data_IF_801600207063
#
_entry.id   IF_801600207063
#
_cell.length_a   1.000
_cell.length_b   1.000
_cell.length_c   1.000
_cell.angle_alpha   90.00
_cell.angle_beta   90.00
_cell.angle_gamma   90.00
#
_symmetry.space_group_name_H-M   'P 1'
#
loop_
_entity.id
_entity.type
_entity.pdbx_description
1 polymer ?
#
# COMPACT_ATOMS: atom_id res chain seq x y z
N UNK A 1 19.76 74.77 -0.27
CA UNK A 1 19.93 74.32 -1.66
C UNK A 1 18.76 73.18 -1.86
N UNK A 2 17.66 74.00 -2.27
CA UNK A 2 17.30 74.14 -3.62
C UNK A 2 16.84 72.86 -4.40
N UNK A 3 15.87 72.67 -5.36
CA UNK A 3 14.35 72.85 -5.16
C UNK A 3 13.80 72.64 -6.62
N UNK A 4 12.44 72.04 -6.60
CA UNK A 4 11.56 71.90 -7.46
C UNK A 4 12.06 70.48 -8.94
N UNK A 5 10.47 69.92 -9.17
CA UNK A 5 9.29 70.02 -10.19
C UNK A 5 9.87 69.92 -11.29
N UNK A 6 8.76 68.61 -12.23
CA UNK A 6 8.01 69.13 -12.54
C UNK A 6 7.19 67.69 -13.41
N UNK A 7 6.31 67.11 -13.31
CA UNK A 7 5.32 67.31 -14.21
C UNK A 7 5.71 66.35 -15.90
N UNK A 8 4.84 66.14 -16.33
CA UNK A 8 3.55 65.86 -16.26
C UNK A 8 2.60 64.46 -17.60
N UNK A 9 1.53 64.21 -17.14
CA UNK A 9 0.71 63.72 -18.42
C UNK A 9 0.41 62.68 -19.50
N UNK A 10 -0.12 61.92 -19.89
CA UNK A 10 -1.70 61.88 -19.60
C UNK A 10 -2.21 60.54 -19.92
N UNK A 11 -3.52 60.04 -19.55
CA UNK A 11 -4.63 59.65 -19.34
C UNK A 11 -5.79 60.31 -20.42
N UNK A 12 -6.51 59.55 -21.33
CA UNK A 12 -8.07 59.49 -20.59
C UNK A 12 -8.85 58.22 -20.53
N UNK A 13 -9.41 57.76 -20.31
CA UNK A 13 -11.10 57.51 -19.53
C UNK A 13 -11.88 57.40 -20.61
N UNK A 14 -12.97 56.08 -20.58
CA UNK A 14 -14.33 56.67 -20.21
C UNK A 14 -14.55 55.63 -19.92
N UNK A 15 -15.66 55.08 -18.90
CA UNK A 15 -17.07 55.23 -18.57
C UNK A 15 -18.15 54.01 -19.37
N UNK A 16 -19.25 53.57 -18.96
CA UNK A 16 -19.99 53.70 -18.03
C UNK A 16 -21.09 52.22 -17.82
N UNK A 17 -21.65 51.81 -16.74
CA UNK A 17 -22.82 51.81 -16.37
C UNK A 17 -23.51 50.47 -17.13
N UNK A 18 -24.18 49.38 -16.25
CA UNK A 18 -24.70 49.75 -15.05
C UNK A 18 -25.58 48.21 -14.22
N UNK A 19 -25.64 48.73 -13.35
CA UNK A 19 -26.23 47.51 -12.16
C UNK A 19 -27.80 47.83 -11.83
N UNK A 20 -28.24 46.37 -10.90
CA UNK A 20 -29.97 46.64 -10.61
C UNK A 20 -30.17 45.09 -10.87
N UNK A 21 -30.17 44.39 -9.66
CA UNK A 21 -31.34 44.45 -8.08
C UNK A 21 -31.90 43.51 -8.85
N UNK A 22 -33.03 42.77 -8.17
CA UNK A 22 -32.81 42.18 -6.45
C UNK A 22 -33.99 41.15 -6.98
N UNK A 23 -34.31 40.20 -6.25
CA UNK A 23 -35.25 39.71 -5.49
C UNK A 23 -35.23 38.59 -4.77
N UNK A 24 -35.01 38.14 -3.47
CA UNK A 24 -35.19 37.34 -2.34
C UNK A 24 -36.52 37.06 -2.13
N UNK A 25 -37.15 35.66 -2.32
CA UNK A 25 -38.42 35.67 -1.56
C UNK A 25 -38.48 34.04 -1.07
N UNK A 26 -38.52 34.21 0.33
CA UNK A 26 -38.82 32.89 1.29
C UNK A 26 -40.30 32.24 1.00
N UNK A 27 -40.64 31.36 1.10
CA UNK A 27 -41.87 30.98 1.66
C UNK A 27 -41.81 29.29 2.21
N UNK A 28 -42.07 29.02 3.17
CA UNK A 28 -42.03 27.16 3.92
C UNK A 28 -43.58 26.88 3.81
N UNK A 29 -43.64 25.33 3.30
CA UNK A 29 -44.28 24.70 4.16
C UNK A 29 -44.17 23.20 4.25
N UNK A 30 -44.48 22.38 5.21
CA UNK A 30 -44.76 21.38 5.52
C UNK A 30 -45.97 20.43 5.90
N UNK A 31 -46.46 19.41 5.34
CA UNK A 31 -47.66 18.73 5.29
C UNK A 31 -48.28 18.07 4.15
N UNK A 32 -48.54 16.97 3.67
CA UNK A 32 -48.91 15.25 4.37
C UNK A 32 -50.20 14.74 3.59
N UNK A 33 -49.82 13.57 4.33
CA UNK A 33 -50.72 12.06 3.32
C UNK A 33 -50.53 12.01 1.80
N UNK A 34 -51.05 10.51 1.76
CA UNK A 34 -51.28 9.64 2.31
C UNK A 34 -50.68 8.25 1.33
N UNK A 35 -51.15 7.34 2.22
CA UNK A 35 -51.27 5.97 1.87
C UNK A 35 -51.41 4.68 0.41
N UNK A 36 -51.08 3.98 0.96
CA UNK A 36 -51.40 2.67 0.08
C UNK A 36 -50.56 1.62 -0.45
N UNK A 37 -49.86 0.44 -0.51
CA UNK A 37 -50.89 -0.50 -0.28
C UNK A 37 -50.85 -1.32 -2.03
N UNK A 38 -50.47 -2.66 -2.52
CA UNK A 38 -50.43 -3.40 -1.76
C UNK A 38 -49.33 -4.43 -2.54
N UNK A 39 -48.51 -5.27 -1.66
CA UNK A 39 -47.38 -6.72 -2.36
C UNK A 39 -49.23 -7.54 -2.52
N UNK A 40 -48.33 -8.51 -3.53
CA UNK A 40 -49.14 -9.60 -3.80
C UNK A 40 -47.46 -10.25 -4.39
N UNK A 41 -47.54 -11.73 -3.79
CA UNK A 41 -46.26 -12.43 -4.68
C UNK A 41 -47.55 -13.31 -5.71
N UNK A 42 -46.97 -14.33 -6.85
CA UNK A 42 -47.90 -15.41 -7.47
C UNK A 42 -46.26 -16.39 -7.83
N UNK A 43 -46.42 -17.32 -7.82
CA UNK A 43 -45.69 -18.49 -8.02
C UNK A 43 -45.87 -19.13 -9.70
N UNK A 44 -44.95 -19.66 -9.87
CA UNK A 44 -44.98 -20.98 -10.48
C UNK A 44 -44.38 -20.83 -12.13
N UNK A 45 -43.21 -21.79 -13.07
CA UNK A 45 -43.30 -22.48 -13.64
C UNK A 45 -42.56 -21.81 -15.21
N UNK A 46 -41.37 -21.85 -14.64
CA UNK A 46 -40.59 -23.01 -15.63
C UNK A 46 -40.87 -22.91 -17.04
N UNK A 47 -40.07 -23.60 -18.08
CA UNK A 47 -38.76 -23.54 -18.90
C UNK A 47 -38.32 -23.07 -20.07
N UNK A 48 -37.81 -23.37 -21.31
CA UNK A 48 -37.46 -22.97 -22.68
C UNK A 48 -37.74 -22.45 -23.55
N UNK A 49 -37.37 -21.43 -24.39
CA UNK A 49 -37.97 -21.12 -25.40
C UNK A 49 -36.83 -19.76 -26.45
N UNK A 50 -35.91 -20.35 -27.30
CA UNK A 50 -35.33 -19.81 -27.71
C UNK A 50 -35.73 -18.31 -29.01
N UNK A 51 -34.97 -17.53 -29.12
CA UNK A 51 -35.08 -16.60 -30.20
C UNK A 51 -34.18 -15.66 -29.88
N UNK A 52 -33.33 -14.46 -30.98
CA UNK A 52 -33.50 -14.67 -32.02
C UNK A 52 -32.27 -13.58 -32.11
N UNK A 53 -30.79 -13.84 -33.09
CA UNK A 53 -29.65 -12.92 -33.08
C UNK A 53 -30.77 -11.54 -34.02
N UNK A 54 -30.31 -10.10 -33.77
CA UNK A 54 -30.35 -8.91 -34.46
C UNK A 54 -29.09 -8.24 -34.24
N UNK A 55 -28.74 -8.42 -35.43
CA UNK A 55 -27.47 -7.33 -36.16
C UNK A 55 -27.47 -6.06 -35.74
N UNK A 56 -26.21 -5.30 -35.79
CA UNK A 56 -25.74 -4.49 -36.64
C UNK A 56 -25.69 -2.78 -36.25
N UNK A 57 -24.90 -1.98 -35.28
CA UNK A 57 -24.49 -0.94 -36.05
C UNK A 57 -22.94 -0.66 -34.83
N UNK A 58 -21.77 -0.25 -35.89
CA UNK A 58 -20.81 -0.01 -35.97
C UNK A 58 -20.38 1.40 -36.58
N UNK A 59 -19.86 2.73 -35.96
CA UNK A 59 -19.38 3.70 -37.10
C UNK A 59 -17.60 3.41 -36.74
N UNK A 60 -17.04 3.27 -38.00
CA UNK A 60 -15.34 3.26 -38.15
C UNK A 60 -15.39 5.02 -38.26
N UNK A 61 -13.97 4.44 -37.86
CA UNK A 61 -12.49 5.41 -37.49
C UNK A 61 -11.37 4.80 -38.69
N UNK A 62 -11.27 5.74 -39.57
CA UNK A 62 -10.37 5.70 -40.93
C UNK A 62 -8.93 5.07 -40.81
N UNK A 63 -8.45 4.39 -41.28
CA UNK A 63 -7.18 4.18 -41.78
C UNK A 63 -5.88 5.14 -41.17
N UNK A 64 -4.45 4.70 -40.84
CA UNK A 64 -3.57 4.30 -41.07
C UNK A 64 -2.70 3.04 -40.64
N UNK A 65 -1.93 3.00 -41.59
CA UNK A 65 -1.18 1.94 -41.61
C UNK A 65 -0.22 1.22 -40.33
N UNK A 66 -0.33 0.17 -40.35
CA UNK A 66 0.90 -0.54 -39.02
C UNK A 66 0.15 -2.17 -39.11
N UNK A 67 1.18 -2.78 -39.83
CA UNK A 67 1.51 -4.57 -39.76
C UNK A 67 0.32 -5.25 -38.52
N UNK A 68 -0.66 -5.91 -39.50
CA UNK A 68 -1.84 -6.94 -39.04
C UNK A 68 -0.68 -8.09 -38.50
N UNK A 69 -0.44 -8.75 -37.33
CA UNK A 69 -0.52 -9.75 -36.67
C UNK A 69 -1.70 -10.38 -36.92
N UNK A 70 -2.17 -11.46 -37.40
CA UNK A 70 -2.95 -11.90 -37.81
C UNK A 70 -3.33 -12.65 -36.19
N UNK A 71 -4.35 -12.71 -35.31
CA UNK A 71 -4.81 -13.60 -34.78
C UNK A 71 -5.65 -14.75 -35.26
N UNK A 72 -5.44 -15.87 -35.64
CA UNK A 72 -6.72 -16.99 -35.74
C UNK A 72 -7.51 -16.65 -35.19
N UNK A 73 -8.44 -15.91 -35.34
CA UNK A 73 -10.00 -16.29 -34.63
C UNK A 73 -10.79 -17.81 -34.59
N UNK A 74 -10.17 -18.75 -34.11
CA UNK A 74 -10.45 -20.26 -33.80
C UNK A 74 -11.96 -20.52 -32.95
N UNK A 75 -13.19 -20.28 -33.74
CA UNK A 75 -14.11 -20.23 -32.97
C UNK A 75 -14.39 -21.84 -32.86
N UNK A 76 -13.80 -22.15 -32.04
CA UNK A 76 -13.88 -23.83 -31.04
C UNK A 76 -13.87 -23.54 -29.71
N UNK A 77 -14.79 -23.78 -29.33
CA UNK A 77 -15.31 -23.96 -27.49
C UNK A 77 -13.80 -25.39 -27.30
N UNK A 78 -12.51 -24.92 -26.97
CA UNK A 78 -11.72 -25.51 -26.54
C UNK A 78 -11.62 -25.60 -24.95
N UNK A 79 -12.08 -26.58 -24.85
CA UNK A 79 -11.73 -26.96 -23.67
C UNK A 79 -9.83 -27.09 -23.12
N UNK A 80 -9.32 -25.69 -22.92
CA UNK A 80 -8.12 -26.06 -22.41
C UNK A 80 -7.64 -27.12 -21.78
N UNK A 81 -7.21 -27.70 -22.78
CA UNK A 81 -6.49 -28.89 -22.58
C UNK A 81 -5.08 -28.73 -21.60
N UNK A 82 -4.81 -30.06 -20.65
CA UNK A 82 -3.11 -30.57 -20.06
C UNK A 82 -2.64 -29.78 -21.02
N UNK A 83 -2.56 -30.44 -22.32
CA UNK A 83 -1.80 -30.24 -23.53
C UNK A 83 -1.13 -28.59 -23.63
N UNK A 84 -2.11 -28.12 -23.56
CA UNK A 84 -2.34 -26.56 -24.37
C UNK A 84 -1.62 -25.36 -22.97
N UNK A 85 -1.70 -26.09 -22.35
CA UNK A 85 -0.98 -25.67 -20.23
C UNK A 85 0.47 -26.51 -20.74
N UNK A 86 0.68 -27.17 -20.81
CA UNK A 86 1.90 -27.66 -21.08
C UNK A 86 2.86 -26.78 -22.42
N UNK A 87 1.81 -26.90 -23.19
CA UNK A 87 3.02 -26.20 -24.42
C UNK A 87 3.15 -24.29 -23.69
N UNK A 88 2.08 -23.92 -23.54
CA UNK A 88 2.08 -22.69 -22.72
C UNK A 88 3.09 -22.34 -21.98
N UNK A 89 3.43 -23.55 -20.93
CA UNK A 89 4.33 -23.85 -19.83
C UNK A 89 5.52 -24.17 -20.06
N UNK A 90 6.08 -24.66 -21.63
CA UNK A 90 7.00 -25.19 -22.40
C UNK A 90 7.44 -24.03 -22.97
N UNK A 91 6.80 -22.80 -23.20
CA UNK A 91 8.01 -21.49 -23.37
C UNK A 91 8.19 -20.83 -22.61
N UNK A 92 7.75 -20.87 -21.50
CA UNK A 92 8.57 -20.13 -20.32
C UNK A 92 9.90 -21.23 -19.78
N UNK A 93 10.52 -20.82 -20.08
CA UNK A 93 12.17 -21.12 -20.14
C UNK A 93 13.19 -20.20 -18.86
N UNK A 94 12.76 -20.25 -17.39
CA UNK A 94 13.79 -19.95 -16.84
C UNK A 94 14.71 -19.56 -17.36
N UNK A 95 15.64 -20.63 -17.52
CA UNK A 95 17.01 -21.04 -17.72
C UNK A 95 17.53 -19.73 -18.70
N UNK A 96 17.05 -19.48 -19.78
CA UNK A 96 16.82 -18.39 -20.75
C UNK A 96 17.00 -17.32 -20.29
N UNK A 97 16.10 -16.39 -19.22
CA UNK A 97 15.57 -15.55 -18.92
C UNK A 97 16.89 -15.39 -17.52
N UNK A 98 17.48 -16.36 -17.13
CA UNK A 98 18.16 -16.31 -16.13
C UNK A 98 19.60 -16.28 -16.61
N UNK A 99 19.97 -16.36 -18.30
CA UNK A 99 20.53 -16.58 -18.91
C UNK A 99 21.29 -14.50 -19.24
N UNK A 100 20.15 -14.03 -19.39
CA UNK A 100 20.39 -12.40 -19.63
C UNK A 100 20.55 -11.81 -18.40
N UNK A 101 21.65 -10.33 -19.30
CA UNK A 101 21.96 -9.60 -18.53
C UNK A 101 21.27 -8.06 -18.81
N UNK A 102 20.41 -7.54 -17.94
CA UNK A 102 19.62 -6.69 -18.20
C UNK A 102 20.07 -5.23 -18.23
N UNK A 103 20.61 -5.08 -16.69
CA UNK A 103 21.43 -4.23 -16.27
C UNK A 103 22.68 -3.93 -16.00
N UNK A 104 24.09 -3.16 -16.22
CA UNK A 104 25.29 -2.85 -15.51
C UNK A 104 24.66 -2.68 -14.02
N UNK A 105 25.46 -3.26 -12.69
CA UNK A 105 25.77 -2.93 -11.11
C UNK A 105 26.22 -1.86 -11.29
N UNK A 106 26.33 -1.12 -10.55
CA UNK A 106 27.35 -0.11 -9.91
C UNK A 106 27.71 -0.60 -8.79
N UNK A 107 29.30 -0.55 -8.48
CA UNK A 107 30.12 -1.36 -7.27
C UNK A 107 29.64 -0.70 -6.11
N UNK A 108 28.81 0.98 -6.40
CA UNK A 108 28.56 1.74 -5.22
C UNK A 108 27.05 1.16 -4.79
N UNK A 109 26.60 0.17 -5.11
CA UNK A 109 25.12 -0.15 -4.82
C UNK A 109 25.57 -1.50 -3.33
N UNK A 110 26.37 -2.27 -3.41
CA UNK A 110 26.59 -3.36 -1.75
C UNK A 110 27.10 -2.11 -1.46
N UNK A 111 27.86 -0.83 -1.57
CA UNK A 111 28.43 0.19 -0.44
C UNK A 111 26.76 0.85 0.29
N UNK A 112 25.66 0.99 -0.57
CA UNK A 112 24.42 1.56 0.01
C UNK A 112 23.82 0.60 1.00
N UNK A 113 23.66 -0.67 0.59
CA UNK A 113 23.46 -2.25 1.83
C UNK A 113 23.73 -1.81 2.61
N UNK A 114 25.21 -2.11 2.60
CA UNK A 114 26.14 -1.82 3.88
C UNK A 114 26.31 -0.86 4.43
N UNK A 115 26.24 0.51 4.14
CA UNK A 115 26.12 1.63 4.79
C UNK A 115 24.35 1.40 5.74
N UNK A 116 23.17 1.00 4.51
CA UNK A 116 21.95 0.95 5.65
C UNK A 116 22.28 -0.18 6.60
N UNK A 117 22.81 -1.28 6.40
CA UNK A 117 22.95 -2.23 7.36
C UNK A 117 23.70 -2.02 8.71
N UNK A 118 25.07 -0.83 8.56
CA UNK A 118 25.28 -0.52 9.59
C UNK A 118 24.30 0.60 10.53
N UNK A 119 23.71 1.63 9.92
CA UNK A 119 22.79 2.69 10.38
C UNK A 119 21.63 2.15 10.89
N UNK A 120 21.23 0.87 10.73
CA UNK A 120 19.66 0.30 11.14
C UNK A 120 20.47 -0.74 12.32
N UNK A 121 21.80 -1.25 11.92
CA UNK A 121 22.11 -2.21 13.45
C UNK A 121 22.01 -1.53 14.68
N UNK A 122 23.10 -0.20 14.43
CA UNK A 122 22.95 0.91 15.64
C UNK A 122 21.99 1.32 16.13
N UNK A 123 21.03 2.10 15.16
CA UNK A 123 19.69 2.28 15.46
C UNK A 123 18.82 1.14 16.34
N UNK A 124 19.06 0.09 15.82
CA UNK A 124 18.57 -1.24 16.58
C UNK A 124 18.99 -1.33 17.83
N UNK A 125 19.84 -1.31 17.86
CA UNK A 125 20.68 -1.20 19.46
C UNK A 125 20.62 -0.22 20.46
N UNK A 126 20.43 0.93 19.74
CA UNK A 126 20.16 2.20 20.98
C UNK A 126 18.94 1.97 21.27
N UNK A 127 17.67 1.61 20.51
CA UNK A 127 16.04 1.28 20.78
C UNK A 127 16.57 0.41 21.60
N UNK A 128 17.12 -0.55 21.75
CA UNK A 128 17.36 -1.86 22.71
C UNK A 128 17.58 -1.40 24.26
N UNK A 129 18.76 -0.53 24.48
CA UNK A 129 18.94 0.04 25.34
C UNK A 129 17.86 0.91 26.03
N UNK A 130 17.30 1.78 25.20
CA UNK A 130 16.14 2.83 25.72
C UNK A 130 14.72 1.85 25.87
N UNK A 131 14.27 0.95 25.25
CA UNK A 131 13.46 -0.18 25.29
C UNK A 131 13.77 -0.86 27.29
N UNK A 132 14.62 -1.39 27.47
CA UNK A 132 15.00 -1.67 28.68
C UNK A 132 14.75 -0.54 29.42
N UNK A 133 15.70 0.63 29.02
CA UNK A 133 16.31 1.53 30.37
C UNK A 133 14.58 2.40 30.55
N UNK A 134 14.00 2.60 29.85
CA UNK A 134 12.66 3.32 29.59
C UNK A 134 11.31 2.98 29.87
N UNK A 135 11.28 1.94 28.81
CA UNK A 135 10.37 1.51 28.25
C UNK A 135 9.39 0.03 28.85
N UNK A 136 10.43 -1.03 29.66
CA UNK A 136 10.31 -2.31 30.11
C UNK A 136 9.84 -2.10 31.17
N UNK A 137 9.84 -1.40 32.14
CA UNK A 137 9.01 -1.53 33.41
C UNK A 137 7.50 -0.87 33.38
N UNK A 138 6.88 -1.42 34.63
CA UNK A 138 5.30 -0.92 34.48
C UNK A 138 4.92 0.24 34.76
N UNK A 139 6.19 1.65 35.26
CA UNK A 139 6.37 2.66 34.95
C UNK A 139 5.66 3.55 34.24
N UNK A 140 4.64 3.11 32.94
CA UNK A 140 3.44 4.15 32.45
C UNK A 140 3.95 4.02 31.17
N UNK A 141 5.01 3.42 30.37
CA UNK A 141 5.35 3.23 28.96
C UNK A 141 4.31 2.38 27.76
N UNK A 142 3.63 2.53 27.17
CA UNK A 142 2.96 1.88 26.55
C UNK A 142 3.11 0.57 25.87
N UNK A 143 2.24 -0.23 26.43
CA UNK A 143 2.49 -1.97 26.61
C UNK A 143 1.23 -2.37 25.34
N UNK A 144 2.13 -3.28 24.09
CA UNK A 144 1.17 -4.08 23.65
C UNK A 144 0.39 -5.06 24.03
N UNK A 145 -0.72 -4.97 24.72
CA UNK A 145 -1.58 -5.77 24.57
C UNK A 145 -1.97 -6.64 23.74
N UNK A 146 -2.42 -7.82 24.00
CA UNK A 146 -3.06 -9.10 23.07
C UNK A 146 -4.12 -9.56 24.16
N UNK A 147 -5.54 -9.85 23.50
CA UNK A 147 -6.20 -10.23 23.50
C UNK A 147 -6.73 -11.05 22.93
N UNK A 148 -8.00 -12.07 23.40
CA UNK A 148 -8.70 -12.72 22.32
C UNK A 148 -10.26 -13.28 23.06
N UNK A 149 -10.80 -13.48 22.12
CA UNK A 149 -12.30 -13.72 22.35
C UNK A 149 -12.31 -15.18 22.01
N UNK A 150 -13.03 -15.48 22.72
CA UNK A 150 -13.58 -17.02 22.80
C UNK A 150 -15.19 -17.15 23.11
N UNK A 151 -15.55 -18.16 22.60
CA UNK A 151 -16.92 -18.23 23.02
C UNK A 151 -16.79 -18.69 24.78
N UNK A 152 -17.68 -18.67 25.27
CA UNK A 152 -18.04 -19.05 26.99
C UNK A 152 -19.48 -19.54 26.70
N UNK A 153 -19.76 -20.91 27.12
CA UNK A 153 -20.88 -21.94 27.41
C UNK A 153 -21.55 -21.07 28.47
N UNK A 154 -22.59 -20.69 27.96
CA UNK A 154 -23.14 -20.14 29.34
C UNK A 154 -24.59 -20.97 29.62
N UNK A 155 -24.63 -21.67 30.89
CA UNK A 155 -25.90 -22.50 31.07
C UNK A 155 -26.99 -22.44 30.17
N UNK A 156 -27.88 -23.30 29.90
CA UNK A 156 -28.85 -23.99 28.88
C UNK A 156 -30.17 -22.58 29.54
N UNK A 157 -30.22 -22.27 30.18
CA UNK A 157 -30.76 -20.92 31.02
C UNK A 157 -31.08 -19.47 30.28
N UNK A 158 -29.66 -19.57 29.46
CA UNK A 158 -29.73 -17.93 29.07
C UNK A 158 -29.41 -18.55 28.01
N UNK A 159 -29.99 -17.60 26.99
CA UNK A 159 -30.43 -18.10 25.18
C UNK A 159 -29.20 -16.98 24.51
N UNK A 160 -28.18 -16.56 25.23
CA UNK A 160 -27.55 -16.00 24.34
C UNK A 160 -25.55 -16.31 24.50
N UNK A 161 -25.07 -16.61 23.90
CA UNK A 161 -23.58 -16.69 23.94
C UNK A 161 -22.70 -15.75 24.50
N UNK A 162 -22.61 -15.92 25.58
CA UNK A 162 -21.06 -14.99 26.16
C UNK A 162 -19.93 -14.86 25.44
N UNK A 163 -19.42 -13.55 25.70
CA UNK A 163 -17.40 -14.15 25.15
C UNK A 163 -17.24 -13.70 25.95
N UNK A 164 -15.69 -14.39 25.73
CA UNK A 164 -14.78 -14.17 26.97
C UNK A 164 -14.20 -13.51 26.55
N UNK A 165 -13.86 -12.42 26.85
CA UNK A 165 -12.78 -11.43 26.86
C UNK A 165 -11.03 -11.65 27.94
N UNK A 166 -10.14 -11.73 27.26
CA UNK A 166 -9.02 -12.34 28.46
C UNK A 166 -7.79 -11.98 27.31
N UNK A 167 -6.96 -11.61 27.92
CA UNK A 167 -5.74 -10.76 27.82
C UNK A 167 -4.78 -12.35 27.66
N UNK A 168 -4.06 -12.46 27.02
CA UNK A 168 -2.82 -13.62 25.96
C UNK A 168 -1.34 -12.87 26.75
N UNK A 169 -1.14 -11.90 26.91
CA UNK A 169 0.01 -11.69 27.17
C UNK A 169 0.21 -9.99 26.52
N UNK A 170 1.58 -9.14 27.21
CA UNK A 170 2.03 -7.96 26.83
C UNK A 170 3.10 -8.06 26.99
N UNK A 171 3.95 -6.35 25.79
CA UNK A 171 5.39 -6.64 25.78
C UNK A 171 5.31 -5.42 25.74
N UNK A 172 6.73 -4.83 25.85
CA UNK A 172 6.62 -3.37 26.08
C UNK A 172 6.85 -3.02 24.42
N UNK A 173 6.08 -2.15 23.75
CA UNK A 173 5.91 -1.42 22.22
C UNK A 173 7.46 -1.23 21.56
N UNK A 174 8.12 -0.70 22.28
CA UNK A 174 9.58 -0.58 21.83
C UNK A 174 10.02 -1.45 20.95
N UNK A 175 9.40 -2.82 21.50
CA UNK A 175 10.38 -4.23 20.86
C UNK A 175 9.97 -3.99 19.11
N UNK A 176 8.98 -3.81 18.95
CA UNK A 176 8.86 -3.44 17.45
C UNK A 176 9.29 -2.73 16.62
N UNK A 177 10.31 -1.20 17.02
CA UNK A 177 10.96 -0.72 15.98
C UNK A 177 12.45 -1.43 16.38
N UNK A 178 12.78 -2.13 17.03
CA UNK A 178 14.12 -2.70 17.25
C UNK A 178 14.10 -3.99 16.29
N UNK A 179 12.91 -4.93 16.38
CA UNK A 179 12.74 -6.06 15.65
C UNK A 179 12.81 -5.58 13.86
N UNK A 180 12.17 -4.35 13.70
CA UNK A 180 11.58 -4.09 12.58
C UNK A 180 12.97 -3.71 11.86
N UNK A 181 13.85 -2.88 12.76
CA UNK A 181 15.16 -2.36 11.98
C UNK A 181 16.19 -3.04 12.15
N UNK A 182 16.28 -4.39 12.79
CA UNK A 182 16.91 -5.57 13.13
C UNK A 182 16.78 -6.40 12.08
N UNK A 183 15.69 -6.92 11.98
CA UNK A 183 15.62 -7.40 10.32
C UNK A 183 15.88 -6.66 9.07
N UNK A 184 15.35 -5.53 9.21
CA UNK A 184 16.45 -4.97 8.21
C UNK A 184 18.05 -4.74 7.65
N UNK A 185 18.36 -4.84 8.80
CA UNK A 185 19.92 -4.54 9.00
C UNK A 185 20.62 -5.75 8.50
N UNK A 186 19.91 -6.73 9.05
CA UNK A 186 20.43 -8.24 8.80
C UNK A 186 20.22 -8.33 7.31
N UNK A 187 19.17 -8.05 6.89
CA UNK A 187 18.95 -8.15 5.27
C UNK A 187 20.10 -7.50 4.45
N UNK A 188 20.21 -6.36 5.20
CA UNK A 188 21.16 -5.66 4.27
C UNK A 188 22.54 -6.10 4.45
N UNK A 189 22.74 -6.87 5.48
CA UNK A 189 23.99 -7.08 5.97
C UNK A 189 24.21 -8.34 4.84
N UNK A 190 23.41 -9.41 4.86
CA UNK A 190 23.35 -10.28 3.80
C UNK A 190 23.78 -10.29 3.02
N UNK A 191 22.71 -9.36 1.79
CA UNK A 191 23.04 -8.85 0.74
C UNK A 191 24.46 -8.18 0.55
N UNK A 192 24.89 -7.88 1.38
CA UNK A 192 26.40 -7.07 1.16
C UNK A 192 27.77 -8.01 1.57
N UNK A 193 27.33 -9.62 1.81
CA UNK A 193 28.29 -10.39 2.32
C UNK A 193 27.81 -11.38 1.79
N UNK A 194 27.37 -12.34 2.60
CA UNK A 194 27.05 -14.01 2.03
C UNK A 194 25.73 -14.07 1.03
N UNK A 195 25.29 -13.18 0.85
CA UNK A 195 24.08 -13.29 0.02
C UNK A 195 24.80 -12.68 -1.78
N UNK A 196 25.76 -11.27 -1.65
CA UNK A 196 25.85 -10.88 -2.41
C UNK A 196 25.64 -11.24 -3.75
N UNK A 197 26.40 -12.43 -4.05
CA UNK A 197 26.53 -12.73 -5.46
C UNK A 197 25.19 -12.74 -5.65
N UNK A 198 24.24 -13.48 -5.46
CA UNK A 198 22.90 -13.37 -5.80
C UNK A 198 21.80 -12.90 -5.87
N UNK A 199 22.50 -11.71 -4.46
CA UNK A 199 21.64 -10.31 -4.83
C UNK A 199 22.18 -9.45 -6.01
N UNK A 200 23.09 -9.69 -6.88
CA UNK A 200 23.71 -8.92 -7.71
C UNK A 200 23.21 -9.60 -9.01
N UNK A 201 23.04 -10.96 -9.02
CA UNK A 201 22.10 -12.14 -10.32
C UNK A 201 20.92 -11.14 -10.30
N UNK A 202 20.42 -11.19 -9.21
CA UNK A 202 18.93 -10.93 -9.65
C UNK A 202 18.49 -9.30 -9.66
N UNK A 203 19.61 -8.46 -9.85
CA UNK A 203 19.25 -6.56 -9.89
C UNK A 203 19.84 -6.75 -10.97
N UNK A 204 21.03 -7.90 -11.69
CA UNK A 204 20.47 -7.37 -13.24
C UNK A 204 19.65 -8.00 -14.17
N UNK A 205 18.92 -8.51 -13.70
CA UNK A 205 17.45 -9.41 -13.95
C UNK A 205 16.49 -7.99 -13.64
N UNK A 206 16.46 -6.76 -13.14
CA UNK A 206 15.53 -6.28 -12.89
C UNK A 206 14.91 -6.83 -11.45
N UNK A 207 15.41 -7.29 -10.81
CA UNK A 207 14.18 -8.29 -9.68
C UNK A 207 15.39 -7.91 -8.21
N UNK A 208 14.58 -8.11 -7.33
CA UNK A 208 14.88 -7.94 -6.00
C UNK A 208 13.93 -8.76 -4.99
N UNK A 209 14.87 -10.10 -4.71
CA UNK A 209 13.69 -11.23 -4.04
C UNK A 209 13.39 -10.78 -2.27
N UNK A 210 14.84 -10.47 -2.20
CA UNK A 210 15.39 -10.00 -0.57
C UNK A 210 14.76 -8.91 0.01
N UNK A 211 14.53 -7.38 -1.21
CA UNK A 211 13.82 -7.05 -0.53
C UNK A 211 12.42 -7.57 -0.25
N UNK A 212 11.71 -8.03 -1.07
CA UNK A 212 10.47 -8.16 -0.47
C UNK A 212 9.78 -9.18 0.33
N UNK A 213 10.61 -9.76 -0.03
CA UNK A 213 10.51 -11.11 1.89
C UNK A 213 11.48 -9.56 2.78
N UNK A 214 12.25 -9.37 2.84
CA UNK A 214 12.22 -8.52 4.24
C UNK A 214 11.21 -7.22 4.39
N UNK A 215 10.39 -6.75 2.97
CA UNK A 215 9.39 -5.89 3.27
C UNK A 215 8.14 -6.68 3.92
N UNK A 216 8.00 -7.63 3.54
CA UNK A 216 6.94 -8.59 3.48
C UNK A 216 6.63 -8.47 4.94
N UNK A 217 7.77 -9.06 6.33
CA UNK A 217 7.87 -8.86 7.57
C UNK A 217 7.86 -7.55 8.35
N UNK A 218 8.98 -6.81 7.70
CA UNK A 218 8.62 -5.45 8.71
C UNK A 218 7.51 -4.37 8.38
N UNK A 219 7.00 -4.58 6.81
CA UNK A 219 5.59 -4.21 6.67
C UNK A 219 4.69 -4.49 7.70
N UNK A 220 4.96 -5.80 7.72
CA UNK A 220 3.49 -6.24 8.66
C UNK A 220 3.95 -6.23 10.26
N UNK A 221 5.36 -5.73 10.78
CA UNK A 221 5.44 -6.00 11.73
C UNK A 221 5.01 -3.85 12.33
N UNK A 222 5.29 -3.40 11.14
CA UNK A 222 5.18 -2.05 10.99
C UNK A 222 3.95 -1.49 11.18
N UNK A 223 2.82 -2.32 10.54
CA UNK A 223 1.11 -2.35 10.53
C UNK A 223 0.70 -2.92 11.94
N UNK A 224 1.40 -4.00 12.19
CA UNK A 224 1.05 -4.54 13.57
C UNK A 224 1.07 -3.31 14.82
N UNK A 225 2.04 -2.67 14.70
CA UNK A 225 2.58 -1.85 16.48
C UNK A 225 1.26 -0.35 15.84
N UNK A 226 1.01 -0.07 14.41
CA UNK A 226 0.67 1.19 14.67
C UNK A 226 -1.25 0.58 14.75
N UNK A 227 -1.58 -0.70 14.83
CA UNK A 227 -2.70 -0.86 14.76
C UNK A 227 -3.01 -1.00 16.25
N UNK A 228 -2.12 -1.19 17.29
CA UNK A 228 -2.07 -1.62 18.71
C UNK A 228 -1.83 0.37 19.08
N UNK A 229 -1.36 0.74 18.56
CA UNK A 229 -1.27 1.76 19.05
C UNK A 229 -2.52 3.14 18.87
N UNK A 230 -3.09 2.55 17.92
CA UNK A 230 -4.91 3.22 18.12
C UNK A 230 -5.57 2.17 18.57
N UNK A 231 -5.63 1.10 19.68
CA UNK A 231 -6.07 -0.04 20.24
C UNK A 231 -6.56 -1.15 19.95
N UNK A 232 -6.39 -1.28 18.84
CA UNK A 232 -6.33 -2.63 18.05
C UNK A 232 -5.71 -3.72 19.02
N UNK A 233 -6.19 -4.86 19.62
CA UNK A 233 -5.50 -5.35 20.64
C UNK A 233 -6.16 -7.01 20.56
N UNK A 234 -7.24 -6.99 19.69
CA UNK A 234 -7.44 -8.58 19.30
C UNK A 234 -6.10 -9.59 18.59
N UNK A 235 -5.74 -10.44 19.14
CA UNK A 235 -5.16 -11.58 18.13
C UNK A 235 -5.33 -11.39 16.80
N UNK A 236 -6.49 -11.93 16.16
CA UNK A 236 -6.50 -12.56 15.17
C UNK A 236 -6.99 -11.27 14.28
N UNK A 237 -7.69 -9.85 14.76
CA UNK A 237 -7.18 -8.54 13.59
C UNK A 237 -6.16 -8.44 13.38
N UNK A 238 -4.80 -8.65 14.51
CA UNK A 238 -3.91 -8.05 14.52
C UNK A 238 -3.03 -9.07 13.36
N UNK A 239 -3.23 -10.58 13.51
CA UNK A 239 -3.39 -11.68 12.53
C UNK A 239 -3.53 -11.42 11.10
N UNK A 240 -4.39 -11.17 10.68
CA UNK A 240 -5.08 -10.60 9.84
C UNK A 240 -4.63 -9.46 8.93
N UNK A 241 -4.25 -8.34 9.89
CA UNK A 241 -3.27 -7.02 9.39
C UNK A 241 -2.26 -6.93 8.87
N UNK A 242 -1.39 -8.14 10.07
CA UNK A 242 -0.38 -8.55 9.84
C UNK A 242 0.33 -9.21 8.40
N UNK A 243 -0.96 -10.28 8.12
CA UNK A 243 -0.99 -11.34 6.94
C UNK A 243 -0.70 -10.51 5.31
N UNK A 244 -2.11 -9.60 5.85
CA UNK A 244 -2.55 -8.81 4.60
C UNK A 244 -1.34 -8.15 4.34
N UNK A 245 -0.80 -7.68 5.24
CA UNK A 245 0.43 -6.37 4.87
C UNK A 245 1.74 -7.19 4.05
N UNK A 246 1.85 -8.45 4.53
CA UNK A 246 2.94 -9.37 3.78
C UNK A 246 2.73 -10.00 2.25
N UNK A 247 1.39 -10.11 2.43
CA UNK A 247 0.73 -10.52 0.81
C UNK A 247 0.67 -9.21 -0.08
N UNK A 248 0.17 -8.12 0.40
CA UNK A 248 0.48 -6.62 -0.16
C UNK A 248 1.76 -6.65 -0.97
N UNK A 249 2.72 -6.51 0.04
CA UNK A 249 4.04 -6.64 -0.30
C UNK A 249 4.71 -7.79 -1.46
N UNK A 250 4.65 -9.45 -1.15
CA UNK A 250 4.24 -9.91 -1.85
C UNK A 250 4.05 -9.86 -3.54
N UNK A 251 2.82 -9.27 -3.28
CA UNK A 251 2.03 -9.30 -4.73
C UNK A 251 2.38 -8.04 -5.17
N UNK A 252 2.76 -7.03 -5.00
CA UNK A 252 3.33 -6.18 -5.22
C UNK A 252 4.58 -6.10 -5.97
N UNK A 253 5.61 -6.57 -5.57
CA UNK A 253 6.82 -6.58 -5.39
C UNK A 253 7.48 -7.83 -6.63
N UNK A 254 7.48 -9.20 -5.55
CA UNK A 254 7.69 -10.44 -5.88
C UNK A 254 6.96 -11.30 -7.03
N UNK A 255 5.91 -11.14 -7.40
CA UNK A 255 5.16 -11.53 -7.94
C UNK A 255 5.06 -10.64 -9.68
N UNK A 256 5.06 -9.55 -8.99
CA UNK A 256 4.77 -9.09 -10.08
C UNK A 256 6.50 -8.76 -10.86
N UNK A 257 7.35 -8.68 -10.34
CA UNK A 257 8.89 -8.72 -11.01
C UNK A 257 8.93 -10.38 -11.53
N UNK A 258 8.42 -11.56 -10.99
CA UNK A 258 8.86 -12.46 -11.47
C UNK A 258 8.05 -12.95 -12.44
N UNK A 259 6.50 -12.07 -12.71
CA UNK A 259 5.46 -12.56 -14.05
C UNK A 259 6.20 -11.89 -15.37
N UNK A 260 6.88 -10.53 -14.51
CA UNK A 260 6.96 -9.41 -16.29
C UNK A 260 8.49 -10.27 -16.30
N UNK A 261 9.13 -11.09 -15.76
CA UNK A 261 10.68 -11.22 -16.36
C UNK A 261 11.00 -11.72 -17.18
N UNK A 262 9.97 -12.57 -18.25
CA UNK A 262 10.27 -12.40 -19.67
C UNK A 262 9.74 -11.12 -20.67
N UNK A 263 8.86 -9.96 -20.39
CA UNK A 263 8.28 -9.02 -21.08
C UNK A 263 9.79 -8.15 -20.68
N UNK A 264 10.00 -8.16 -19.77
CA UNK A 264 11.55 -6.97 -19.66
C UNK A 264 13.18 -7.64 -20.28
N UNK A 265 12.89 -9.02 -20.65
CA UNK A 265 14.44 -9.81 -20.89
C UNK A 265 14.15 -9.34 -22.26
N UNK A 266 12.98 -10.27 -23.31
CA UNK A 266 12.85 -10.70 -24.36
C UNK A 266 12.29 -9.39 -25.52
N UNK A 267 10.75 -8.83 -24.59
CA UNK A 267 10.35 -7.18 -24.97
C UNK A 267 9.02 -8.30 -25.82
N UNK A 268 9.41 -9.46 -25.67
CA UNK A 268 8.27 -10.03 -26.74
C UNK A 268 6.80 -10.14 -26.50
N UNK A 269 6.19 -9.32 -24.87
CA UNK A 269 4.89 -9.14 -24.61
C UNK A 269 4.99 -8.32 -23.81
N UNK A 270 3.45 -7.84 -23.87
CA UNK A 270 2.92 -6.70 -23.14
C UNK A 270 3.34 -6.72 -21.62
N UNK A 271 3.95 -5.88 -20.40
CA UNK A 271 4.06 -6.06 -18.77
C UNK A 271 2.18 -6.48 -18.50
N UNK A 272 2.92 -7.34 -17.97
CA UNK A 272 1.16 -7.78 -16.97
C UNK A 272 1.17 -6.91 -15.71
N UNK A 273 0.23 -6.04 -15.15
CA UNK A 273 0.17 -5.16 -14.14
C UNK A 273 -1.17 -5.71 -12.98
N UNK A 274 -1.44 -6.86 -13.57
CA UNK A 274 -2.29 -7.69 -12.36
C UNK A 274 -2.26 -7.96 -11.08
N UNK A 275 -0.90 -8.23 -10.79
CA UNK A 275 -0.48 -8.38 -9.22
C UNK A 275 -0.38 -7.27 -8.57
N UNK A 276 -0.14 -5.92 -9.54
CA UNK A 276 0.22 -4.72 -8.83
C UNK A 276 -1.41 -4.14 -8.55
N UNK A 277 -2.28 -4.39 -9.81
CA UNK A 277 -3.87 -4.15 -9.82
C UNK A 277 -4.29 -4.62 -8.38
N UNK A 278 -3.57 -5.88 -7.53
CA UNK A 278 -4.54 -6.51 -6.91
C UNK A 278 -3.41 -6.72 -5.54
N UNK A 279 -2.54 -5.91 -5.54
CA UNK A 279 -1.57 -5.44 -4.31
C UNK A 279 -2.49 -4.19 -3.53
N UNK A 280 -3.60 -3.72 -4.13
CA UNK A 280 -4.01 -2.38 -3.30
C UNK A 280 -5.14 -3.23 -2.67
N UNK A 281 -6.05 -4.39 -2.97
CA UNK A 281 -6.91 -4.30 -2.00
C UNK A 281 -6.35 -4.91 -0.51
N UNK A 282 -5.19 -6.06 -0.52
CA UNK A 282 -5.15 -5.85 0.73
C UNK A 282 -4.08 -4.82 1.67
N UNK A 283 -3.20 -3.97 0.61
CA UNK A 283 -3.27 -2.65 1.20
C UNK A 283 -3.74 -1.63 1.92
N UNK A 284 -5.50 -1.70 1.15
CA UNK A 284 -6.55 -1.39 1.81
C UNK A 284 -7.13 -2.35 3.10
N UNK A 285 -7.21 -3.31 3.26
CA UNK A 285 -8.00 -4.16 3.81
C UNK A 285 -7.13 -3.98 5.20
N UNK A 286 -6.11 -3.88 5.22
CA UNK A 286 -4.83 -3.95 6.21
C UNK A 286 -5.09 -2.48 6.83
N UNK A 287 -5.32 -1.27 6.38
CA UNK A 287 -5.67 -0.21 6.35
C UNK A 287 -6.70 0.23 7.27
N UNK A 288 -7.84 -0.26 6.47
CA UNK A 288 -9.25 -0.30 6.86
C UNK A 288 -8.99 0.08 7.97
N UNK A 289 -8.87 -0.89 9.03
CA UNK A 289 -9.19 -0.82 10.65
C UNK A 289 -8.11 -0.09 11.62
N UNK A 290 -7.28 -0.17 10.85
CA UNK A 290 -6.36 1.12 11.63
C UNK A 290 -7.09 2.69 11.68
N UNK A 291 -7.77 2.85 10.45
CA UNK A 291 -7.85 4.31 10.47
C UNK A 291 -9.06 4.51 10.62
N UNK A 292 -9.97 3.57 10.84
CA UNK A 292 -10.92 3.92 11.64
C UNK A 292 -11.52 3.76 13.29
N UNK A 293 -10.12 2.79 13.44
CA UNK A 293 -9.91 3.51 14.52
C UNK A 293 -8.86 4.76 15.62
N UNK A 294 -8.20 4.95 14.63
CA UNK A 294 -7.36 6.30 14.89
C UNK A 294 -8.63 7.58 14.46
N UNK A 295 -9.89 7.47 13.46
CA UNK A 295 -10.48 8.26 13.44
C UNK A 295 -11.78 8.55 14.77
N UNK A 296 -12.00 7.05 15.17
CA UNK A 296 -12.82 6.93 15.86
C UNK A 296 -12.28 7.83 17.39
N UNK A 297 -10.86 7.55 17.65
CA UNK A 297 -10.20 7.79 18.86
C UNK A 297 -9.71 9.50 18.90
N UNK A 298 -9.57 10.15 17.65
CA UNK A 298 -9.76 11.55 17.56
C UNK A 298 -10.79 11.84 17.54
N UNK A 299 -11.76 11.67 17.26
CA UNK A 299 -13.36 12.53 17.28
C UNK A 299 -13.90 12.47 18.39
N UNK A 300 -13.40 11.25 19.26
CA UNK A 300 -13.70 11.22 20.74
C UNK A 300 -13.11 11.46 22.16
N UNK A 301 -11.58 11.50 21.78
CA UNK A 301 -10.31 11.54 22.82
C UNK A 301 -10.05 13.06 22.59
N UNK A 302 -9.97 13.63 21.32
CA UNK A 302 -9.91 14.93 20.97
C UNK A 302 -10.28 16.36 22.15
N UNK A 303 -11.37 15.50 23.16
CA UNK A 303 -11.80 16.47 24.42
C UNK A 303 -10.66 16.36 25.71
N UNK A 304 -10.17 15.10 25.67
CA UNK A 304 -8.89 14.86 26.83
C UNK A 304 -7.74 14.84 26.12
N UNK A 305 -6.96 15.09 26.19
CA UNK A 305 -5.38 15.50 25.27
C UNK A 305 -4.73 14.02 24.59
N UNK A 306 -5.06 13.88 23.24
CA UNK A 306 -5.13 13.29 22.04
C UNK A 306 -3.23 13.11 22.58
N UNK A 307 -2.55 11.82 22.46
CA UNK A 307 -1.04 11.15 22.13
C UNK A 307 -0.94 11.72 20.58
N UNK A 308 -0.14 12.84 21.00
CA UNK A 308 0.28 13.85 19.99
C UNK A 308 1.37 12.91 18.83
N UNK A 309 2.04 12.25 19.43
CA UNK A 309 2.78 11.13 18.25
C UNK A 309 2.20 10.23 17.68
N UNK A 310 0.83 9.66 18.12
CA UNK A 310 0.09 8.84 17.19
C UNK A 310 -0.86 9.55 16.54
N UNK A 311 -1.06 10.68 16.86
CA UNK A 311 -1.61 11.68 15.32
C UNK A 311 -0.80 11.79 14.30
N UNK A 312 0.25 12.22 14.53
CA UNK A 312 1.93 11.93 13.26
C UNK A 312 2.24 11.20 12.66
N UNK A 313 2.17 10.05 14.10
CA UNK A 313 2.55 8.96 13.45
C UNK A 313 1.93 8.04 12.18
N UNK A 314 0.75 7.92 12.64
CA UNK A 314 0.05 7.45 11.77
C UNK A 314 -0.86 7.76 10.49
N UNK A 315 -0.25 9.81 10.53
CA UNK A 315 -0.47 9.70 8.54
C UNK A 315 0.69 9.75 8.20
N UNK A 316 1.81 9.73 8.91
CA UNK A 316 3.41 9.55 8.37
C UNK A 316 3.76 8.57 7.94
N UNK A 317 2.70 7.45 8.39
CA UNK A 317 3.21 5.72 7.91
C UNK A 317 2.66 5.81 6.65
N UNK A 318 1.19 5.94 6.76
CA UNK A 318 0.34 6.02 5.85
C UNK A 318 0.65 6.51 4.61
N UNK A 319 1.47 7.58 4.15
CA UNK A 319 2.03 8.25 3.41
C UNK A 319 3.23 7.52 3.28
N UNK A 320 4.10 6.82 4.07
CA UNK A 320 5.16 6.12 3.33
C UNK A 320 4.49 4.68 2.51
N UNK A 321 3.23 3.94 3.17
CA UNK A 321 3.26 2.93 2.92
C UNK A 321 2.25 3.26 1.71
N UNK A 322 1.80 4.46 0.82
CA UNK A 322 1.43 4.78 -0.31
C UNK A 322 2.41 5.46 -1.39
N UNK A 323 3.63 5.57 -1.04
CA UNK A 323 4.57 5.95 -1.79
C UNK A 323 5.70 5.34 -2.30
N UNK A 324 5.28 3.32 -1.65
CA UNK A 324 6.09 2.54 -1.83
C UNK A 324 5.65 2.01 -3.14
N UNK A 325 3.93 1.56 -3.63
CA UNK A 325 3.34 1.84 -4.94
C UNK A 325 3.63 2.54 -5.57
N UNK A 326 3.33 3.73 -5.42
CA UNK A 326 4.29 4.74 -6.66
C UNK A 326 5.16 4.72 -6.96
N UNK A 327 6.07 4.48 -5.96
CA UNK A 327 7.47 4.40 -6.50
C UNK A 327 7.86 3.00 -6.99
N UNK A 328 7.74 2.31 -6.77
CA UNK A 328 7.27 0.75 -8.04
C UNK A 328 6.59 1.17 -9.38
N UNK A 329 5.26 1.78 -9.55
CA UNK A 329 4.72 2.05 -10.35
C UNK A 329 5.82 2.99 -11.45
N UNK A 330 6.27 3.80 -11.02
CA UNK A 330 6.91 4.95 -11.67
C UNK A 330 8.43 4.00 -12.14
N UNK A 331 9.02 2.98 -11.40
CA UNK A 331 10.51 2.87 -11.58
C UNK A 331 9.53 1.20 -12.86
N UNK A 332 8.25 0.83 -12.91
CA UNK A 332 7.66 0.02 -13.92
C UNK A 332 7.36 0.57 -15.51
N UNK A 333 6.60 2.12 -15.28
CA UNK A 333 6.42 2.66 -16.29
C UNK A 333 7.26 2.87 -17.40
N UNK A 334 6.30 2.41 -18.73
CA UNK A 334 7.39 3.27 -19.75
C UNK A 334 7.05 4.69 -19.84
N UNK A 335 6.48 5.31 -19.37
CA UNK A 335 5.74 6.84 -19.31
C UNK A 335 6.75 7.90 -18.36
N UNK A 336 7.09 7.28 -17.83
CA UNK A 336 7.80 8.07 -16.62
C UNK A 336 9.27 9.00 -17.30
N UNK A 337 9.13 9.89 -17.21
CA UNK A 337 9.84 11.33 -17.83
C UNK A 337 11.66 10.80 -17.23
N UNK A 338 11.81 9.64 -16.03
CA UNK A 338 12.98 9.55 -16.05
C UNK A 338 13.54 8.35 -16.69
N UNK A 339 13.01 7.96 -17.89
CA UNK A 339 12.99 6.95 -18.35
C UNK A 339 14.46 6.44 -18.42
N UNK A 340 15.52 7.07 -18.56
CA UNK A 340 16.54 7.28 -18.74
C UNK A 340 17.62 6.95 -16.84
N UNK A 341 16.50 6.77 -16.46
CA UNK A 341 17.25 6.22 -15.06
C UNK A 341 17.05 4.65 -15.02
N UNK A 342 18.27 3.82 -14.87
CA UNK A 342 18.25 2.27 -14.30
C UNK A 342 17.78 1.83 -13.30
N UNK A 343 17.04 0.89 -13.22
CA UNK A 343 16.42 0.23 -12.11
C UNK A 343 17.32 0.24 -10.60
N UNK A 344 18.50 0.58 -10.75
CA UNK A 344 19.50 0.63 -9.77
C UNK A 344 19.26 1.89 -8.95
N UNK A 345 18.99 2.57 -10.23
CA UNK A 345 18.34 4.24 -9.28
C UNK A 345 17.14 4.10 -8.12
N UNK A 346 16.18 2.99 -9.08
CA UNK A 346 14.85 2.78 -7.85
C UNK A 346 15.31 1.80 -6.92
N UNK A 347 16.22 0.91 -7.23
CA UNK A 347 16.62 -0.05 -6.10
C UNK A 347 17.04 1.21 -4.71
N UNK A 348 18.30 1.97 -5.09
CA UNK A 348 18.26 2.93 -4.07
C UNK A 348 17.14 3.68 -3.62
N UNK A 349 16.36 4.12 -4.14
CA UNK A 349 15.11 4.75 -3.66
C UNK A 349 14.67 3.86 -2.68
N UNK A 350 14.25 2.86 -2.62
CA UNK A 350 13.61 2.05 -2.38
C UNK A 350 14.12 1.59 -1.07
N UNK A 351 16.03 1.46 -0.82
CA UNK A 351 16.80 1.44 0.78
C UNK A 351 16.72 2.45 1.17
N UNK A 352 16.20 3.80 0.87
CA UNK A 352 16.22 5.35 1.11
C UNK A 352 14.70 5.31 1.72
N UNK A 353 14.01 4.73 1.34
CA UNK A 353 12.41 4.69 1.71
C UNK A 353 12.41 3.89 2.81
N UNK A 354 12.74 2.30 2.51
CA UNK A 354 12.68 1.98 4.17
C UNK A 354 13.50 2.35 4.93
N UNK A 355 14.25 2.64 4.60
CA UNK A 355 15.59 3.52 6.06
C UNK A 355 14.78 4.99 6.31
N UNK A 356 14.15 5.56 5.91
CA UNK A 356 13.35 6.34 6.12
C UNK A 356 12.38 6.59 6.78
N UNK A 357 11.39 5.79 6.41
CA UNK A 357 9.90 5.18 6.84
C UNK A 357 10.77 4.25 8.48
N UNK A 358 11.03 3.33 8.15
CA UNK A 358 11.57 2.50 9.66
C UNK A 358 12.01 3.38 10.50
N UNK A 359 12.63 4.38 10.43
CA UNK A 359 13.96 5.40 10.87
C UNK A 359 13.03 6.02 11.55
N UNK A 360 11.50 6.67 10.78
CA UNK A 360 11.40 7.45 11.32
C UNK A 360 10.02 7.18 11.83
N UNK A 361 9.35 5.66 11.93
CA UNK A 361 8.52 5.11 12.76
C UNK A 361 8.94 5.12 14.22
N UNK A 362 10.96 4.61 13.93
CA UNK A 362 10.61 4.05 15.21
C UNK A 362 11.28 5.21 16.58
N UNK A 363 11.95 6.51 15.72
CA UNK A 363 12.14 7.91 16.50
C UNK A 363 11.17 8.86 16.69
N UNK A 364 10.13 8.47 16.13
CA UNK A 364 8.94 9.53 16.40
C UNK A 364 8.37 8.54 17.40
N UNK A 365 8.36 7.30 17.43
CA UNK A 365 7.66 6.89 18.69
C UNK A 365 8.41 7.08 20.08
N UNK A 366 9.83 6.80 19.57
CA UNK A 366 10.21 7.10 20.94
C UNK A 366 10.35 8.28 21.46
N UNK A 367 10.39 9.25 20.55
CA UNK A 367 10.38 10.76 21.06
C UNK A 367 8.84 10.83 21.51
N UNK A 368 8.08 10.49 21.18
CA UNK A 368 6.26 9.96 22.13
C UNK A 368 6.13 10.12 23.45
N UNK A 369 6.81 8.62 23.54
CA UNK A 369 7.11 7.99 24.84
C UNK A 369 8.11 8.47 25.79
N UNK A 370 8.71 9.21 25.32
CA UNK A 370 9.94 10.06 26.07
C UNK A 370 9.87 11.50 26.91
N UNK A 371 9.08 12.49 25.45
CA UNK A 371 8.60 13.41 25.69
C UNK A 371 6.65 14.11 26.22
N UNK A 372 6.21 12.99 26.14
CA UNK A 372 4.74 13.10 26.38
C UNK A 372 4.72 12.19 27.39
#
# INVERSE_FOLDING_TARGET
MNAKKSMSHLHPKNRLFGRTDVDERSYSQSESMSEGGSTTYDDDDNPYGESSYAEGYTPGFGNDEGQEYLYANDDSGGTGTVEDMEQAMSYYDQSKVDSITLNHIPPNLVRWNYATAILQFLSSGALIYLTIAFMDDDSGAARAHIFTNLPSHTNEQQQQQSIRHFELFSFAMGWYPVFILGISAINHAMVSTCCQNSYEFYISRNQNRFRWWEYSITTSLLRAMLAQLVGITDLHILLGIFFLAAINMLLLGMVHESVNAEARAFRQRPQNWSAYTLSWFPLLASWIPIVWYFVDAFLTTARTDPDLHVLILVPVMLGFDVLCPLLFWVMWSDTAPWKEYSYVNYEKGFILLSLLSKGTLAWLYVCGELLF
#
